data_IF_942739163477
#
_entry.id   IF_942739163477
#
_cell.length_a   1.000
_cell.length_b   1.000
_cell.length_c   1.000
_cell.angle_alpha   90.00
_cell.angle_beta   90.00
_cell.angle_gamma   90.00
#
_symmetry.space_group_name_H-M   'P 1'
#
loop_
_entity.id
_entity.type
_entity.pdbx_description
1 polymer ?
#
# COMPACT_ATOMS: atom_id res chain seq x y z
N UNK A 1 3.13 -15.61 5.94
CA UNK A 1 2.66 -16.06 4.66
C UNK A 1 3.49 -15.22 3.51
N UNK A 2 3.25 -14.40 3.19
CA UNK A 2 4.47 -13.83 1.46
C UNK A 2 5.87 -14.21 2.08
N UNK A 3 6.34 -14.40 3.33
CA UNK A 3 7.53 -14.20 3.64
C UNK A 3 7.96 -16.17 3.39
N UNK A 4 6.88 -16.83 3.72
CA UNK A 4 6.98 -18.17 3.87
C UNK A 4 7.28 -18.39 2.24
N UNK A 5 5.83 -17.49 1.55
CA UNK A 5 5.84 -17.83 0.05
C UNK A 5 6.92 -17.94 -0.69
N UNK A 6 7.85 -17.01 -0.13
CA UNK A 6 9.28 -16.11 -0.83
C UNK A 6 10.34 -17.71 -0.49
N UNK A 7 10.70 -18.30 0.55
CA UNK A 7 11.19 -18.82 0.93
C UNK A 7 10.71 -20.74 0.10
N UNK A 8 9.47 -21.09 0.46
CA UNK A 8 9.03 -22.10 -0.05
C UNK A 8 9.50 -22.51 -1.71
N UNK A 9 8.97 -21.31 -2.11
CA UNK A 9 9.58 -21.60 -4.08
C UNK A 9 10.63 -21.25 -4.28
N UNK A 10 11.58 -20.85 -3.06
CA UNK A 10 12.87 -20.45 -3.76
C UNK A 10 13.41 -19.10 -4.50
N UNK A 11 12.20 -18.10 -4.40
CA UNK A 11 12.44 -16.85 -4.82
C UNK A 11 13.50 -16.00 -4.84
N UNK A 12 14.23 -15.48 -6.14
CA UNK A 12 15.28 -14.97 -5.64
C UNK A 12 15.51 -13.92 -7.05
N UNK A 13 16.14 -12.87 -7.07
CA UNK A 13 15.81 -11.40 -7.36
C UNK A 13 14.74 -10.93 -7.58
N UNK A 14 13.93 -10.84 -6.44
CA UNK A 14 12.18 -9.73 -6.27
C UNK A 14 12.98 -9.01 -6.59
N UNK A 15 11.60 -8.44 -6.96
CA UNK A 15 11.10 -7.08 -6.88
C UNK A 15 9.93 -7.11 -6.39
N UNK A 16 9.81 -6.66 -5.16
CA UNK A 16 8.31 -6.33 -4.28
C UNK A 16 7.89 -5.35 -4.52
N UNK A 17 6.32 -5.13 -5.28
CA UNK A 17 5.48 -3.93 -5.55
C UNK A 17 4.38 -3.72 -5.08
N UNK A 18 3.95 -2.94 -3.76
CA UNK A 18 3.04 -2.79 -3.28
C UNK A 18 1.94 -1.02 -3.21
N UNK A 19 1.09 -0.81 -3.36
CA UNK A 19 0.10 0.08 -2.90
C UNK A 19 -0.67 0.00 -2.17
N UNK A 20 -0.18 1.37 -1.01
CA UNK A 20 -1.13 1.24 0.48
C UNK A 20 -0.92 0.25 1.08
N UNK A 21 -1.49 -0.76 1.66
CA UNK A 21 -1.76 -1.99 2.34
C UNK A 21 0.13 -2.74 1.66
N UNK A 22 -0.59 -2.95 0.49
CA UNK A 22 0.35 -4.11 -0.26
C UNK A 22 1.99 -3.27 -0.17
N UNK A 23 2.06 -1.75 0.30
CA UNK A 23 3.04 -1.33 0.13
C UNK A 23 3.98 -1.44 1.60
N UNK A 24 2.84 -1.20 3.13
CA UNK A 24 3.43 -1.82 4.30
C UNK A 24 3.92 -3.24 4.42
N UNK A 25 2.89 -4.04 3.72
CA UNK A 25 3.62 -5.42 3.64
C UNK A 25 5.05 -5.75 3.12
N UNK A 26 5.55 -4.75 1.89
CA UNK A 26 6.08 -5.21 1.05
C UNK A 26 7.77 -4.50 2.09
N UNK A 27 7.35 -3.36 3.08
CA UNK A 27 8.00 -3.23 4.09
C UNK A 27 8.60 -3.84 4.62
N UNK A 28 7.34 -4.84 5.38
CA UNK A 28 7.64 -5.62 6.80
C UNK A 28 8.15 -6.68 6.30
N UNK A 29 7.90 -7.48 5.36
CA UNK A 29 8.31 -8.79 4.56
C UNK A 29 10.03 -8.30 4.08
N UNK A 30 10.34 -7.11 3.88
CA UNK A 30 11.66 -6.08 3.21
C UNK A 30 12.45 -6.67 4.67
N UNK A 31 12.08 -6.33 5.95
CA UNK A 31 12.47 -6.20 7.28
C UNK A 31 12.43 -7.97 7.74
N UNK A 32 11.40 -8.34 7.55
CA UNK A 32 11.67 -10.18 7.89
C UNK A 32 13.45 -10.73 7.00
N UNK A 33 12.71 -9.84 6.14
CA UNK A 33 14.37 -10.55 4.75
C UNK A 33 15.64 -10.25 5.35
N UNK A 34 15.87 -9.17 6.23
CA UNK A 34 16.82 -8.50 6.54
C UNK A 34 16.88 -9.08 8.06
N UNK A 35 16.71 -9.76 9.08
CA UNK A 35 16.60 -9.77 9.78
C UNK A 35 16.78 -11.80 10.22
N UNK A 36 16.29 -12.27 8.77
CA UNK A 36 16.86 -13.64 8.90
C UNK A 36 17.73 -14.01 7.93
N UNK A 37 18.22 -13.01 7.36
CA UNK A 37 19.61 -13.25 6.30
C UNK A 37 19.37 -13.59 5.13
N UNK A 38 18.06 -13.37 4.66
CA UNK A 38 17.45 -13.68 3.55
C UNK A 38 17.08 -12.49 2.48
N UNK A 39 17.96 -11.16 2.49
CA UNK A 39 17.58 -9.96 2.24
C UNK A 39 18.19 -10.17 0.84
N UNK A 40 19.19 -11.03 0.05
CA UNK A 40 20.01 -11.26 -1.31
C UNK A 40 18.90 -12.01 -2.00
N UNK A 41 17.71 -11.68 -1.43
CA UNK A 41 16.91 -12.32 -2.45
C UNK A 41 15.72 -11.54 -3.01
N UNK A 42 16.07 -10.37 -2.37
CA UNK A 42 15.58 -8.64 -2.96
C UNK A 42 16.40 -8.18 -3.56
N UNK A 43 16.45 -7.77 -5.31
CA UNK A 43 16.45 -7.01 -6.33
C UNK A 43 16.47 -5.30 -5.72
N UNK A 44 14.87 -5.12 -5.40
CA UNK A 44 14.46 -4.10 -5.38
C UNK A 44 13.17 -3.68 -4.30
N UNK A 45 12.40 -2.99 -4.01
CA UNK A 45 10.68 -2.85 -3.69
C UNK A 45 10.70 -1.57 -4.26
N UNK A 46 9.59 -1.72 -4.75
CA UNK A 46 8.57 -0.55 -5.11
C UNK A 46 7.49 -0.31 -4.66
N UNK A 47 7.33 1.09 -4.07
CA UNK A 47 6.30 1.21 -2.54
C UNK A 47 5.82 2.63 -3.45
N UNK A 48 4.06 2.08 -3.54
CA UNK A 48 3.04 3.17 -4.47
C UNK A 48 2.00 3.51 -3.33
N UNK A 49 2.45 4.73 -2.57
CA UNK A 49 1.18 5.15 -1.60
C UNK A 49 1.02 4.55 -0.65
N UNK A 50 1.87 4.19 -0.17
CA UNK A 50 2.47 2.90 0.74
C UNK A 50 2.19 3.60 2.19
N UNK A 51 1.49 2.64 2.94
CA UNK A 51 1.05 2.84 4.32
C UNK A 51 2.34 2.64 4.91
N UNK A 52 3.10 3.67 5.77
CA UNK A 52 4.00 3.35 6.39
C UNK A 52 4.30 3.89 8.23
N UNK A 53 3.53 5.13 8.41
CA UNK A 53 3.95 5.11 9.80
C UNK A 53 1.87 5.46 10.54
N UNK A 54 1.95 4.95 11.51
CA UNK A 54 0.64 5.16 12.24
C UNK A 54 0.47 6.03 12.45
N UNK A 55 0.80 7.55 12.71
CA UNK A 55 0.10 8.60 12.56
C UNK A 55 -0.91 9.35 11.54
N UNK A 56 -0.16 8.41 10.23
CA UNK A 56 -0.74 8.95 9.16
C UNK A 56 -2.28 8.03 8.06
N UNK A 57 -2.75 6.86 9.65
CA UNK A 57 -3.40 5.78 9.25
C UNK A 57 -5.27 6.71 9.02
N UNK A 58 -5.88 6.25 7.76
CA UNK A 58 -6.88 7.38 7.32
C UNK A 58 -8.13 7.09 8.84
N UNK A 59 -8.24 8.34 9.73
CA UNK A 59 -9.30 8.07 10.71
C UNK A 59 -10.48 6.80 10.38
N UNK A 60 -11.30 7.06 9.15
CA UNK A 60 -12.25 6.23 8.88
C UNK A 60 -11.79 4.54 9.45
N UNK A 61 -10.52 4.48 9.13
CA UNK A 61 -9.67 2.81 9.45
C UNK A 61 -9.87 2.89 11.14
N UNK A 62 -9.44 3.87 11.37
CA UNK A 62 -9.48 3.41 13.01
C UNK A 62 -10.70 3.23 13.41
N UNK A 63 -11.92 3.66 13.02
CA UNK A 63 -13.25 3.67 13.55
C UNK A 63 -13.47 2.53 13.05
N UNK A 64 -13.00 1.94 11.81
CA UNK A 64 -13.73 0.95 11.63
C UNK A 64 -12.81 -0.56 12.30
N UNK A 65 -12.09 -0.28 12.80
CA UNK A 65 -11.14 -1.03 13.67
C UNK A 65 -11.73 -1.06 15.57
N UNK A 66 -13.18 -0.51 15.51
CA UNK A 66 -13.68 -0.36 17.07
C UNK A 66 -15.09 -1.06 16.77
N UNK A 67 -14.97 -2.16 17.40
CA UNK A 67 -15.91 -3.82 16.90
C UNK A 67 -17.48 -2.81 16.68
N UNK A 68 -17.78 -1.92 17.56
CA UNK A 68 -19.45 -1.05 18.00
C UNK A 68 -19.59 -0.32 16.32
N UNK A 69 -18.84 0.84 16.12
CA UNK A 69 -18.63 1.63 14.94
C UNK A 69 -18.38 1.08 13.30
N UNK A 70 -17.97 -0.34 13.27
CA UNK A 70 -18.39 -0.68 11.87
C UNK A 70 -19.44 -1.59 11.54
N UNK A 71 -20.28 -1.74 12.46
CA UNK A 71 -21.11 -1.87 12.26
C UNK A 71 -22.01 -1.79 10.77
N UNK A 72 -21.87 -0.73 10.26
CA UNK A 72 -22.84 0.07 8.79
C UNK A 72 -21.86 -0.90 7.84
N UNK A 73 -20.85 -1.07 7.82
CA UNK A 73 -19.89 -1.56 7.11
C UNK A 73 -20.37 -3.23 6.73
N UNK A 74 -20.94 -3.61 7.55
CA UNK A 74 -22.05 -4.92 7.06
C UNK A 74 -23.22 -5.00 6.20
N UNK A 75 -24.10 -3.57 6.85
CA UNK A 75 -25.03 -3.28 6.11
C UNK A 75 -25.07 -2.64 5.01
N UNK A 76 -24.33 -1.93 4.45
CA UNK A 76 -23.98 -1.14 3.20
C UNK A 76 -23.81 -2.01 1.88
N UNK A 77 -24.58 -1.56 1.05
CA UNK A 77 -23.96 -2.33 -0.18
C UNK A 77 -22.57 -2.13 -0.68
N UNK A 78 -22.18 -3.43 -1.39
CA UNK A 78 -20.93 -3.41 -1.28
C UNK A 78 -20.27 -2.52 -3.22
N UNK A 79 -21.35 -2.18 -3.85
CA UNK A 79 -21.29 -0.84 -4.78
C UNK A 79 -21.20 0.40 -4.11
N UNK A 80 -21.84 0.57 -3.48
CA UNK A 80 -21.90 1.52 -2.80
C UNK A 80 -20.74 2.32 -1.54
N UNK A 81 -20.16 1.29 -1.23
CA UNK A 81 -18.83 0.83 -0.70
C UNK A 81 -18.00 1.32 -1.20
N UNK A 82 -17.37 0.69 -2.50
CA UNK A 82 -16.88 1.10 -3.73
C UNK A 82 -16.97 2.22 -4.28
N UNK A 83 -17.61 2.64 -4.51
CA UNK A 83 -17.98 3.96 -5.42
C UNK A 83 -17.60 5.29 -4.27
N UNK A 84 -17.57 5.10 -3.15
CA UNK A 84 -17.19 5.98 -1.53
C UNK A 84 -15.40 6.18 -1.78
N UNK A 85 -15.17 4.56 -1.56
CA UNK A 85 -13.79 4.44 -1.18
C UNK A 85 -13.06 5.08 -3.03
N UNK A 86 -13.51 4.50 -4.01
CA UNK A 86 -13.17 5.22 -4.74
C UNK A 86 -12.36 6.64 -4.79
N UNK A 87 -14.38 7.29 -5.10
CA UNK A 87 -13.97 8.75 -5.10
C UNK A 87 -13.00 9.57 -4.27
N UNK A 88 -12.95 8.87 -2.95
CA UNK A 88 -11.91 9.56 -2.13
C UNK A 88 -10.04 9.15 -2.28
N UNK A 89 -10.15 7.95 -3.10
CA UNK A 89 -8.99 7.72 -3.55
C UNK A 89 -8.48 8.20 -5.16
N UNK A 90 -9.42 8.79 -5.68
CA UNK A 90 -9.15 9.70 -7.13
C UNK A 90 -9.14 10.45 -6.96
N UNK A 91 -8.29 11.56 -7.65
CA UNK A 91 -8.02 13.25 -7.40
C UNK A 91 -9.09 13.57 -8.73
N UNK A 92 -9.32 13.02 -9.59
CA UNK A 92 -10.83 13.13 -10.80
C UNK A 92 -11.53 12.12 -10.61
N UNK A 93 -12.44 12.41 -10.07
CA UNK A 93 -14.07 11.23 -9.36
C UNK A 93 -14.36 11.11 -11.48
N UNK A 94 -14.12 11.55 -12.34
CA UNK A 94 -14.41 11.28 -13.56
C UNK A 94 -14.02 10.32 -14.31
N UNK A 95 -13.04 9.68 -13.76
CA UNK A 95 -12.07 8.39 -14.80
C UNK A 95 -12.63 7.52 -13.57
N UNK A 96 -13.37 7.54 -12.55
CA UNK A 96 -14.15 6.05 -12.11
C UNK A 96 -14.80 5.92 -12.97
N UNK A 97 -15.19 4.52 -13.25
CA UNK A 97 -16.09 3.77 -14.61
C UNK A 97 -16.81 3.25 -13.76
N UNK A 98 -17.77 2.71 -14.27
CA UNK A 98 -19.23 1.68 -13.48
C UNK A 98 -18.33 0.21 -13.37
N UNK A 99 -17.26 -0.14 -14.49
CA UNK A 99 -16.68 -1.19 -14.44
C UNK A 99 -15.63 -1.57 -13.23
N UNK A 100 -15.00 -0.58 -13.33
CA UNK A 100 -14.25 -0.51 -11.98
C UNK A 100 -15.11 -0.35 -10.78
N UNK A 101 -15.89 0.21 -10.59
CA UNK A 101 -16.87 0.25 -9.31
C UNK A 101 -17.23 -1.53 -8.91
N UNK A 102 -17.88 -2.04 -10.28
CA UNK A 102 -18.11 -3.19 -10.40
C UNK A 102 -17.10 -4.17 -10.05
N UNK A 103 -15.69 -4.09 -10.15
CA UNK A 103 -14.33 -4.82 -9.84
C UNK A 103 -14.14 -4.87 -8.07
N UNK A 104 -14.08 -3.49 -7.54
CA UNK A 104 -13.95 -3.20 -6.30
C UNK A 104 -15.40 -3.77 -5.42
N UNK A 105 -16.02 -3.81 -5.97
CA UNK A 105 -17.68 -4.06 -5.27
C UNK A 105 -17.74 -5.77 -5.00
N UNK A 106 -16.89 -6.68 -6.01
CA UNK A 106 -17.26 -8.06 -6.28
C UNK A 106 -16.35 -8.83 -5.05
N UNK A 107 -15.80 -9.07 -4.82
CA UNK A 107 -14.27 -9.24 -3.22
C UNK A 107 -15.29 -8.58 -2.06
N UNK A 108 -15.86 -7.61 -1.90
CA UNK A 108 -16.53 -7.34 -0.65
C UNK A 108 -18.00 -7.94 -0.40
N UNK A 109 -18.95 -8.81 -1.80
CA UNK A 109 -19.70 -9.34 -1.62
C UNK A 109 -19.50 -10.85 -2.14
N UNK A 110 -18.64 -11.62 -1.68
CA UNK A 110 -17.45 -12.77 -1.36
C UNK A 110 -18.51 -13.20 0.24
N UNK A 111 -19.10 -14.11 0.69
CA UNK A 111 -19.16 -14.76 1.75
C UNK A 111 -17.82 -14.34 2.93
N UNK A 112 -17.96 -13.89 3.72
CA UNK A 112 -16.61 -13.70 4.99
C UNK A 112 -15.99 -12.25 4.42
N UNK A 113 -15.71 -11.77 3.18
CA UNK A 113 -14.79 -10.70 2.58
C UNK A 113 -14.91 -10.04 3.94
N UNK A 114 -15.67 -9.22 4.29
CA UNK A 114 -16.02 -8.13 4.74
C UNK A 114 -16.15 -8.05 6.55
N UNK A 115 -15.60 -9.46 6.90
CA UNK A 115 -15.46 -9.63 7.89
C UNK A 115 -14.00 -9.62 7.70
N UNK A 116 -12.93 -9.92 7.30
CA UNK A 116 -11.84 -10.40 7.01
C UNK A 116 -11.13 -9.04 6.74
N UNK A 117 -11.67 -7.90 6.08
CA UNK A 117 -11.12 -6.68 5.98
C UNK A 117 -11.15 -6.10 7.42
N UNK A 118 -12.58 -6.20 7.79
CA UNK A 118 -12.21 -4.90 9.32
C UNK A 118 -11.81 -6.19 10.00
N UNK A 119 -11.50 -7.20 10.60
CA UNK A 119 -10.03 -8.25 10.93
C UNK A 119 -8.73 -7.70 10.14
N UNK A 120 -8.65 -6.97 9.05
CA UNK A 120 -7.39 -6.51 8.51
C UNK A 120 -7.16 -5.10 9.10
N UNK A 121 -8.76 -4.28 9.22
CA UNK A 121 -8.47 -3.05 9.71
C UNK A 121 -7.69 -3.06 11.31
N UNK A 122 -7.89 -3.69 12.34
CA UNK A 122 -7.63 -4.45 13.41
C UNK A 122 -6.41 -4.73 13.87
N UNK A 123 -6.10 -4.86 12.69
CA UNK A 123 -4.44 -5.74 13.18
C UNK A 123 -2.96 -4.69 11.81
N UNK A 124 -3.47 -3.37 11.35
CA UNK A 124 -2.96 -2.67 11.04
C UNK A 124 -1.63 -1.63 11.55
N UNK A 125 -1.90 -1.84 12.93
CA UNK A 125 -0.73 -1.27 14.02
C UNK A 125 -0.58 -2.79 15.21
N UNK A 126 0.46 -3.39 14.09
CA UNK A 126 1.01 -4.52 15.23
C UNK A 126 1.85 -4.02 16.61
N UNK A 127 1.47 -4.34 17.69
CA UNK A 127 2.20 -3.94 18.70
C UNK A 127 3.45 -3.18 18.96
N UNK A 128 4.43 -3.62 18.25
CA UNK A 128 5.98 -3.17 17.79
C UNK A 128 6.14 -2.15 16.86
N UNK A 129 5.02 -1.78 16.05
CA UNK A 129 4.88 -1.08 15.06
C UNK A 129 5.92 -0.02 15.26
N UNK A 130 6.45 1.08 16.14
CA UNK A 130 7.15 1.88 15.91
C UNK A 130 8.87 1.00 15.94
N UNK A 131 9.35 -0.13 16.37
CA UNK A 131 10.58 -0.91 16.08
C UNK A 131 10.56 -1.24 14.57
N UNK A 132 9.33 -1.45 14.37
CA UNK A 132 9.47 -1.74 12.66
C UNK A 132 9.79 -0.51 11.68
N UNK A 133 9.08 0.79 12.25
CA UNK A 133 10.20 1.79 11.58
C UNK A 133 11.19 2.51 11.94
N UNK A 134 11.45 2.59 12.59
CA UNK A 134 12.67 2.20 13.17
C UNK A 134 13.90 1.77 12.18
N UNK A 135 13.24 0.50 12.02
CA UNK A 135 14.36 -0.13 10.86
C UNK A 135 14.63 0.30 9.34
N UNK A 136 13.45 1.10 9.07
CA UNK A 136 13.21 2.19 7.39
C UNK A 136 14.93 2.19 7.30
N UNK A 137 16.00 3.18 8.41
CA UNK A 137 17.08 3.43 8.10
C UNK A 137 18.29 2.03 7.42
N UNK A 138 17.76 1.21 7.88
CA UNK A 138 18.47 -0.07 7.56
C UNK A 138 18.26 -0.78 6.36
N UNK A 139 17.07 -0.52 5.51
CA UNK A 139 16.88 -0.89 4.26
C UNK A 139 17.62 -0.06 3.24
N UNK A 140 18.97 -1.53 2.69
CA UNK A 140 19.83 -0.89 1.38
C UNK A 140 19.29 -0.97 0.12
N UNK A 141 18.39 -1.63 0.10
CA UNK A 141 17.67 -2.42 -1.10
C UNK A 141 17.30 -1.18 -1.86
N UNK A 142 17.65 -1.04 -3.33
CA UNK A 142 17.57 0.25 -4.03
C UNK A 142 15.39 0.28 -4.16
N UNK A 143 15.02 1.51 -4.18
CA UNK A 143 13.73 1.58 -3.10
C UNK A 143 12.79 2.65 -4.19
N UNK A 144 11.96 2.32 -4.95
CA UNK A 144 11.40 3.23 -5.39
C UNK A 144 10.03 3.64 -4.68
N UNK A 145 9.94 5.30 -4.68
CA UNK A 145 8.72 5.55 -4.16
C UNK A 145 7.89 6.40 -4.83
N UNK A 146 6.43 5.66 -5.19
CA UNK A 146 5.70 6.59 -6.47
C UNK A 146 4.74 6.96 -5.19
N UNK A 147 4.28 8.12 -5.62
CA UNK A 147 3.02 9.01 -4.80
C UNK A 147 2.57 9.98 -5.71
N UNK A 148 1.20 9.79 -5.62
CA UNK A 148 0.29 10.86 -5.96
C UNK A 148 0.29 11.85 -5.13
N UNK A 149 0.43 12.79 -5.90
CA UNK A 149 0.41 14.64 -5.06
C UNK A 149 -0.65 14.98 -3.99
N UNK A 150 -1.94 14.22 -4.40
CA UNK A 150 -3.26 14.70 -4.19
C UNK A 150 -4.20 13.72 -3.56
N UNK A 151 -2.94 12.67 -2.94
CA UNK A 151 -3.67 11.87 -2.34
C UNK A 151 -4.04 11.99 -0.72
N UNK A 152 -5.43 12.17 -0.97
CA UNK A 152 -6.49 12.21 0.42
C UNK A 152 -6.15 11.04 1.22
N UNK A 153 -5.94 9.85 1.04
CA UNK A 153 -6.18 8.41 1.90
C UNK A 153 -4.55 8.01 2.93
N UNK A 154 -3.62 8.60 1.97
CA UNK A 154 -2.43 8.91 2.76
C UNK A 154 -1.89 9.89 2.02
N UNK A 155 -0.77 11.10 2.86
CA UNK A 155 -0.82 12.21 2.06
C UNK A 155 0.79 11.94 1.81
N UNK A 156 1.12 12.98 1.05
CA UNK A 156 2.28 12.76 0.42
C UNK A 156 3.33 12.85 1.43
N UNK A 157 2.96 13.36 2.23
CA UNK A 157 4.34 13.60 3.75
C UNK A 157 5.24 12.48 4.03
N UNK A 158 3.37 11.34 4.06
CA UNK A 158 4.27 9.85 4.26
C UNK A 158 5.43 9.23 2.80
N UNK A 159 5.16 9.77 2.29
CA UNK A 159 6.28 9.58 0.81
C UNK A 159 7.51 10.25 1.58
N UNK A 160 7.65 12.03 1.69
CA UNK A 160 8.51 12.13 1.65
C UNK A 160 9.39 11.48 2.88
N UNK A 161 8.53 10.95 3.90
CA UNK A 161 9.03 10.38 4.92
C UNK A 161 9.89 9.73 5.12
N UNK A 162 9.30 8.69 4.24
CA UNK A 162 9.93 7.00 3.67
C UNK A 162 11.22 7.59 2.73
N UNK A 163 11.22 8.23 2.01
CA UNK A 163 12.34 8.96 1.46
C UNK A 163 13.42 9.82 1.90
N UNK A 164 13.09 9.98 3.30
CA UNK A 164 14.32 10.75 4.16
C UNK A 164 14.84 9.65 5.34
N UNK A 165 14.00 8.56 5.55
CA UNK A 165 13.97 7.64 6.50
C UNK A 165 14.77 6.13 5.44
N UNK A 166 15.12 5.72 4.37
CA UNK A 166 14.86 4.51 3.22
C UNK A 166 16.41 5.26 2.98
N UNK A 167 17.71 5.02 2.73
CA UNK A 167 19.00 5.71 2.51
C UNK A 167 19.37 5.67 0.93
N UNK A 168 18.47 4.45 0.07
CA UNK A 168 18.89 4.32 -1.23
C UNK A 168 17.10 4.16 -2.02
N UNK A 169 16.27 5.30 -1.35
CA UNK A 169 15.33 5.59 -1.89
C UNK A 169 15.43 6.72 -3.36
N UNK A 170 14.32 6.57 -3.96
CA UNK A 170 13.71 7.74 -4.93
C UNK A 170 13.06 8.10 -4.64
N UNK A 171 12.16 9.33 -4.50
CA UNK A 171 10.64 9.37 -4.61
C UNK A 171 10.26 10.61 -6.14
N UNK A 172 9.12 9.62 -6.67
CA UNK A 172 8.87 10.46 -7.57
C UNK A 172 7.19 9.94 -7.59
N UNK A 173 6.63 12.09 -7.24
CA UNK A 173 5.19 12.29 -7.05
C UNK A 173 4.38 12.50 -8.63
N UNK A 174 3.42 12.19 -8.78
CA UNK A 174 2.34 11.92 -10.00
C UNK A 174 1.61 13.24 -9.70
N UNK A 175 1.63 13.86 -10.43
CA UNK A 175 0.82 15.44 -10.41
C UNK A 175 -0.74 14.61 -10.80
N UNK A 176 -1.38 15.86 -10.10
CA UNK A 176 -3.21 15.46 -10.50
C UNK A 176 -3.53 13.63 -10.19
N UNK A 177 -3.21 13.63 -9.12
CA UNK A 177 -2.89 11.64 -8.82
C UNK A 177 -3.57 11.83 -7.66
N UNK A 178 -4.44 10.78 -7.40
CA UNK A 178 -4.96 10.76 -5.80
C UNK A 178 -3.84 9.43 -5.51
N UNK A 179 -4.87 8.15 -4.55
CA UNK A 179 -4.27 7.12 -4.04
C UNK A 179 -3.81 6.06 -4.59
N UNK A 180 -3.91 5.76 -6.20
CA UNK A 180 -4.21 4.45 -7.22
C UNK A 180 -3.40 5.26 -8.25
N UNK A 181 -1.84 5.93 -7.91
CA UNK A 181 -1.76 6.21 -9.61
C UNK A 181 -1.63 5.33 -10.74
N UNK A 182 -1.12 4.00 -10.46
CA UNK A 182 -1.61 2.47 -11.26
C UNK A 182 -2.77 2.80 -11.90
N UNK A 183 -3.64 3.49 -11.83
CA UNK A 183 -5.19 3.70 -11.80
C UNK A 183 -5.58 4.57 -12.45
N UNK A 184 -5.46 6.26 -11.94
CA UNK A 184 -5.67 7.40 -12.44
C UNK A 184 -4.80 7.72 -13.26
N UNK A 185 -3.08 6.93 -13.68
CA UNK A 185 -2.39 7.80 -14.55
C UNK A 185 -1.17 6.45 -14.78
N UNK A 186 -1.69 5.56 -15.34
CA UNK A 186 -1.18 4.55 -15.69
C UNK A 186 0.02 4.56 -16.48
N UNK A 187 0.45 5.42 -17.66
CA UNK A 187 1.49 5.54 -18.50
C UNK A 187 2.25 5.94 -17.78
N UNK A 188 2.30 7.63 -17.21
CA UNK A 188 2.92 8.14 -16.07
C UNK A 188 3.88 6.85 -14.94
N UNK A 189 2.66 6.51 -14.41
CA UNK A 189 3.41 5.08 -13.25
C UNK A 189 4.22 4.36 -13.74
N UNK A 190 4.05 3.64 -15.02
CA UNK A 190 4.45 2.09 -15.82
C UNK A 190 5.94 2.82 -15.88
N UNK A 191 5.66 4.02 -16.65
CA UNK A 191 6.90 5.11 -17.12
C UNK A 191 7.97 5.36 -16.09
N UNK A 192 7.59 5.59 -14.88
CA UNK A 192 9.02 6.13 -13.71
C UNK A 192 8.97 4.33 -13.20
N UNK A 193 8.56 3.10 -13.15
CA UNK A 193 8.71 1.95 -12.78
C UNK A 193 10.19 1.25 -13.73
N UNK A 194 9.33 1.22 -15.16
CA UNK A 194 10.14 0.97 -15.95
C UNK A 194 11.65 1.74 -15.95
N UNK A 195 11.58 2.68 -15.87
CA UNK A 195 12.78 3.67 -15.85
C UNK A 195 13.82 3.60 -14.53
N UNK A 196 13.01 3.02 -13.40
CA UNK A 196 13.63 2.62 -12.07
C UNK A 196 14.00 0.99 -12.12
N UNK A 197 13.35 0.17 -12.89
CA UNK A 197 14.15 -1.03 -13.10
C UNK A 197 15.02 -1.33 -14.13
N UNK A 198 15.21 -0.31 -15.26
CA UNK A 198 16.52 -0.19 -16.03
C UNK A 198 17.57 -0.01 -15.41
N UNK A 199 17.66 1.20 -14.77
CA UNK A 199 18.93 1.46 -13.87
C UNK A 199 19.37 0.71 -12.90
N UNK A 200 18.36 -0.27 -12.32
CA UNK A 200 19.12 -1.70 -11.43
C UNK A 200 20.49 -2.68 -12.30
#
# INVERSE_FOLDING_TARGET
MIHQFILEHDLKNLTLVGNSLGGALSLLVTIILMETGELARLRSIILIDAGAYKEYIPFYLRLLSVPILNLPAYLLPSRFLAKKVLRVAYYDPNKITEEQIAAYAAPLSEPGARHAFLETAQQLVPPNFDELVAKYQDIKVPTLIIWGRQDKIIPLKVGELLDRDIPNSILKVIDECGHAPQEEKPDETIAVLLSFLKGL
#
